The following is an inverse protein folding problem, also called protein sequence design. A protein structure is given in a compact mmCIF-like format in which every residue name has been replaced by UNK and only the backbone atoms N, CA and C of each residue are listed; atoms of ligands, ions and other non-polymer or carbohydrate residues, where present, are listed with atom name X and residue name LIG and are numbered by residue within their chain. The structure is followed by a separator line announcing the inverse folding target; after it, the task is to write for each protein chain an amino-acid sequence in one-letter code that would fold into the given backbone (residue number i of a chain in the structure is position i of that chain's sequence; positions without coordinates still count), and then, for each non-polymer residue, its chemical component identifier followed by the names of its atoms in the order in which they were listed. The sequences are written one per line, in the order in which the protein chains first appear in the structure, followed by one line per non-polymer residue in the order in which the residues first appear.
data_IF_066595371327
#
_entry.id   IF_066595371327
#
_cell.length_a   1.000
_cell.length_b   1.000
_cell.length_c   1.000
_cell.angle_alpha   90.00
_cell.angle_beta   90.00
_cell.angle_gamma   90.00
#
_symmetry.space_group_name_H-M   'P 1'
#
loop_
_entity.id
_entity.type
_entity.pdbx_description
1 polymer ?
#
# COMPACT_ATOMS: atom_id res chain seq x y z
N UNK A 1 -21.42 -27.60 -7.15
CA UNK A 1 -21.58 -26.20 -6.66
C UNK A 1 -20.01 -25.63 -7.09
N UNK A 2 -20.31 -25.33 -8.30
CA UNK A 2 -18.27 -24.73 -8.85
C UNK A 2 -18.50 -23.21 -8.20
N UNK A 3 -17.65 -24.16 -7.08
CA UNK A 3 -17.17 -22.33 -6.17
C UNK A 3 -15.71 -22.03 -6.80
N UNK A 4 -15.22 -22.44 -8.02
CA UNK A 4 -14.05 -21.99 -8.17
C UNK A 4 -13.64 -21.24 -9.00
N UNK A 5 -14.38 -20.12 -9.52
CA UNK A 5 -14.49 -19.10 -10.37
C UNK A 5 -15.00 -17.67 -9.99
N UNK A 6 -14.35 -17.62 -9.01
CA UNK A 6 -14.18 -16.12 -8.03
C UNK A 6 -12.57 -15.20 -8.23
N UNK A 7 -11.84 -15.31 -9.62
CA UNK A 7 -10.35 -15.00 -9.64
C UNK A 7 -10.77 -13.46 -9.47
N UNK A 8 -9.96 -12.72 -8.16
CA UNK A 8 -10.03 -11.88 -7.72
C UNK A 8 -9.65 -10.84 -8.85
N UNK A 9 -10.58 -9.93 -9.06
CA UNK A 9 -10.61 -8.94 -10.34
C UNK A 9 -9.80 -7.76 -9.60
N UNK A 10 -8.25 -8.54 -10.23
CA UNK A 10 -7.17 -7.17 -9.79
C UNK A 10 -7.54 -6.01 -10.62
N UNK A 11 -8.58 -5.07 -9.69
CA UNK A 11 -8.37 -3.46 -10.73
C UNK A 11 -7.42 -3.33 -10.62
N UNK A 12 -6.92 -2.46 -11.81
CA UNK A 12 -5.15 -2.06 -12.24
C UNK A 12 -5.42 -1.05 -11.58
N UNK A 13 -4.62 -0.38 -10.70
CA UNK A 13 -4.62 0.68 -10.27
C UNK A 13 -4.54 2.02 -11.07
N UNK A 14 -5.84 2.44 -11.50
CA UNK A 14 -5.67 3.70 -12.49
C UNK A 14 -4.24 5.11 -12.39
N UNK A 15 -3.96 4.52 -13.01
CA UNK A 15 -2.31 5.75 -13.40
C UNK A 15 -3.23 6.72 -13.89
N UNK A 16 -3.12 7.69 -12.34
CA UNK A 16 -3.68 9.20 -12.80
C UNK A 16 -2.93 10.20 -13.92
N UNK A 17 -3.85 10.57 -15.09
CA UNK A 17 -3.50 11.57 -15.78
C UNK A 17 -2.69 13.09 -15.40
N UNK A 18 -1.56 13.37 -15.06
CA UNK A 18 -0.63 14.22 -14.48
C UNK A 18 -0.73 15.36 -15.76
N UNK A 19 -0.76 15.12 -16.70
CA UNK A 19 -0.53 16.41 -17.71
C UNK A 19 -2.15 17.02 -17.53
N UNK A 20 -3.08 16.61 -17.45
CA UNK A 20 -4.52 17.48 -16.89
C UNK A 20 -4.98 18.18 -15.64
N UNK A 21 -3.45 17.81 -15.09
CA UNK A 21 -3.74 18.05 -13.03
C UNK A 21 -3.07 19.68 -13.24
N UNK A 22 -3.84 20.89 -12.11
CA UNK A 22 -2.88 21.72 -11.98
C UNK A 22 -2.31 21.60 -10.80
N UNK A 23 -1.52 22.62 -10.36
CA UNK A 23 -0.09 22.39 -9.66
C UNK A 23 -0.48 22.36 -8.17
N UNK A 24 -1.84 22.92 -8.11
CA UNK A 24 -2.39 22.45 -6.81
C UNK A 24 -2.83 21.44 -6.61
N UNK A 25 -3.71 20.46 -7.17
CA UNK A 25 -4.13 19.10 -7.87
C UNK A 25 -2.73 18.21 -7.36
N UNK A 26 -1.68 18.79 -8.42
CA UNK A 26 -0.43 18.10 -7.64
C UNK A 26 0.14 17.84 -6.74
N UNK A 27 0.07 18.50 -6.00
CA UNK A 27 0.80 19.24 -4.28
C UNK A 27 -0.53 18.23 -4.02
N UNK A 28 -1.04 18.36 -3.79
CA UNK A 28 -2.45 17.40 -2.70
C UNK A 28 -2.23 15.96 -3.28
N UNK A 29 -1.88 15.85 -4.44
CA UNK A 29 -1.59 13.96 -5.06
C UNK A 29 -0.45 13.52 -4.19
N UNK A 30 0.53 14.35 -4.09
CA UNK A 30 1.76 14.72 -3.49
C UNK A 30 1.60 14.01 -2.27
N UNK A 31 0.90 15.03 -1.51
CA UNK A 31 0.67 14.70 0.09
C UNK A 31 -0.18 13.08 0.53
N UNK A 32 -0.93 13.34 -0.68
CA UNK A 32 -1.63 11.38 -0.63
C UNK A 32 -0.91 10.47 -0.37
N UNK A 33 0.11 10.50 -1.38
CA UNK A 33 0.95 9.40 -2.11
C UNK A 33 2.00 9.52 -0.28
N UNK A 34 2.76 10.15 0.13
CA UNK A 34 3.57 11.00 0.98
C UNK A 34 2.80 10.30 2.49
N UNK A 35 1.74 10.18 2.80
CA UNK A 35 0.80 9.77 3.67
C UNK A 35 0.71 8.25 3.39
N UNK A 36 0.70 7.61 2.24
CA UNK A 36 0.16 5.85 2.02
C UNK A 36 1.62 5.74 2.08
N UNK A 37 3.00 6.08 1.95
CA UNK A 37 4.32 5.89 2.02
C UNK A 37 4.31 5.96 3.83
N UNK A 38 3.79 6.90 4.54
CA UNK A 38 4.10 6.38 6.00
C UNK A 38 3.61 5.61 6.53
N UNK A 39 1.91 5.28 5.85
CA UNK A 39 1.18 4.35 6.46
C UNK A 39 2.45 2.81 6.05
N UNK A 40 2.78 3.10 5.13
CA UNK A 40 3.22 1.55 4.34
C UNK A 40 4.45 1.34 5.73
N UNK A 41 5.09 2.22 5.74
CA UNK A 41 6.61 1.90 6.63
C UNK A 41 6.80 1.92 7.85
N UNK A 42 5.18 2.16 8.40
CA UNK A 42 4.49 1.73 10.07
C UNK A 42 4.37 0.21 9.98
N UNK A 43 3.81 0.04 9.03
CA UNK A 43 3.25 -1.45 9.17
C UNK A 43 4.33 -2.39 8.52
N UNK A 44 5.70 -1.96 7.96
CA UNK A 44 6.60 -2.66 7.93
C UNK A 44 7.66 -2.68 9.20
N UNK A 45 7.80 -1.87 10.17
CA UNK A 45 8.64 -2.03 11.35
C UNK A 45 7.35 -2.90 12.34
N UNK A 46 6.41 -2.55 12.14
CA UNK A 46 5.51 -3.41 13.08
C UNK A 46 5.90 -5.15 12.49
N UNK A 47 5.94 -5.38 11.24
CA UNK A 47 6.08 -6.64 10.76
C UNK A 47 7.57 -6.94 11.31
N UNK A 48 8.48 -6.16 11.28
CA UNK A 48 9.56 -6.60 11.30
C UNK A 48 9.97 -6.86 12.98
N UNK A 49 9.30 -5.60 13.93
CA UNK A 49 9.01 -6.19 15.23
C UNK A 49 7.81 -7.53 15.61
N UNK A 50 7.87 -8.07 15.20
CA UNK A 50 7.10 -9.10 15.40
C UNK A 50 7.65 -10.25 14.73
N UNK A 51 8.23 -10.62 13.52
CA UNK A 51 9.42 -11.29 13.16
C UNK A 51 10.49 -11.37 14.16
N UNK A 52 10.99 -10.66 14.61
CA UNK A 52 12.43 -10.42 16.09
C UNK A 52 11.79 -10.92 16.75
N UNK A 53 10.52 -10.72 17.12
CA UNK A 53 10.16 -11.35 18.71
C UNK A 53 9.59 -12.54 18.08
N UNK A 54 9.09 -13.10 17.15
CA UNK A 54 9.23 -14.95 16.69
C UNK A 54 10.39 -15.36 16.97
N UNK A 55 11.52 -14.66 16.42
CA UNK A 55 12.78 -15.04 16.35
C UNK A 55 13.60 -15.91 17.45
N UNK A 56 13.08 -14.66 18.67
CA UNK A 56 13.56 -14.97 19.75
C UNK A 56 13.09 -16.00 20.77
N UNK A 57 11.78 -16.51 20.45
CA UNK A 57 10.89 -17.27 21.04
C UNK A 57 11.52 -18.72 20.71
N UNK A 58 12.08 -19.06 19.55
CA UNK A 58 12.37 -20.63 19.01
C UNK A 58 13.80 -20.24 18.70
N UNK A 59 14.55 -19.46 19.86
CA UNK A 59 15.92 -19.78 20.16
C UNK A 59 16.53 -20.59 21.13
#
# INVERSE_FOLDING_TARGET
MDTDDLEPIVKKVEIRDLEVMSIEALGEYIDELQLEIKRVETEIETKKEARQGAESVFK
#
